data_IF_071206475427
#
_entry.id   IF_071206475427
#
_cell.length_a   1.000
_cell.length_b   1.000
_cell.length_c   1.000
_cell.angle_alpha   90.00
_cell.angle_beta   90.00
_cell.angle_gamma   90.00
#
_symmetry.space_group_name_H-M   'P 1'
#
loop_
_entity.id
_entity.type
_entity.pdbx_description
1 polymer ?
#
# COMPACT_ATOMS: atom_id res chain seq x y z
N UNK A 1 -3.18 -8.62 4.39
CA UNK A 1 -3.88 -8.29 3.33
C UNK A 1 -3.51 -7.62 1.93
N UNK A 2 -3.73 -7.72 1.05
CA UNK A 2 -3.48 -6.69 -0.56
C UNK A 2 -3.79 -5.51 -0.08
N UNK A 3 -2.66 -4.82 0.44
CA UNK A 3 -2.76 -3.10 0.66
C UNK A 3 -2.37 -2.89 1.85
N UNK A 4 -2.44 -4.05 2.66
CA UNK A 4 -2.00 -4.11 4.43
C UNK A 4 -0.57 -3.98 4.22
N UNK A 5 0.05 -3.00 4.67
CA UNK A 5 1.68 -2.66 4.24
C UNK A 5 2.15 -2.88 5.57
N UNK A 6 1.69 -2.19 6.50
CA UNK A 6 1.92 -2.32 7.85
C UNK A 6 1.55 -2.95 8.44
N UNK A 7 0.91 -4.26 8.16
CA UNK A 7 0.70 -5.81 8.91
C UNK A 7 -0.30 -5.47 10.06
N UNK A 8 -0.87 -5.09 10.17
CA UNK A 8 -2.11 -4.34 11.61
C UNK A 8 -3.58 -5.50 11.11
N UNK A 9 -3.70 -5.62 9.38
CA UNK A 9 -4.63 -6.52 9.59
C UNK A 9 -5.70 -5.79 8.95
N UNK A 10 -5.69 -4.79 8.76
CA UNK A 10 -7.43 -3.57 8.08
C UNK A 10 -6.14 -2.96 7.07
N UNK A 11 -7.00 -3.17 6.01
CA UNK A 11 -6.56 -1.63 4.72
C UNK A 11 -7.38 -0.49 4.77
N UNK A 12 -6.66 0.37 5.37
CA UNK A 12 -7.02 1.90 5.46
C UNK A 12 -6.54 2.93 5.16
N UNK A 13 -6.39 4.20 5.38
CA UNK A 13 -5.79 5.76 5.09
C UNK A 13 -4.34 5.02 5.84
N UNK A 14 -3.99 4.53 6.47
CA UNK A 14 -2.81 4.58 7.61
C UNK A 14 -2.22 3.71 6.26
N UNK A 15 -2.44 2.39 5.63
CA UNK A 15 -1.18 2.11 4.70
C UNK A 15 -1.34 3.32 3.45
N UNK A 16 -2.30 3.81 3.06
CA UNK A 16 -2.06 4.56 2.12
C UNK A 16 -0.94 5.84 2.10
N UNK A 17 -1.02 6.44 3.69
CA UNK A 17 0.14 7.43 3.75
C UNK A 17 1.09 6.73 3.81
N UNK A 18 1.09 5.62 4.39
CA UNK A 18 2.98 4.90 4.51
C UNK A 18 3.53 4.35 2.82
N UNK A 19 2.32 3.92 2.17
CA UNK A 19 3.08 3.97 0.53
C UNK A 19 3.12 5.28 0.40
N UNK A 20 2.41 6.18 0.30
CA UNK A 20 2.48 7.47 -0.19
C UNK A 20 4.14 8.06 0.50
N UNK A 21 4.54 7.71 1.96
CA UNK A 21 5.42 8.43 2.25
C UNK A 21 6.60 7.87 1.53
N UNK A 22 6.80 6.49 1.44
CA UNK A 22 7.59 5.48 0.60
C UNK A 22 7.86 5.90 -0.56
N UNK A 23 6.95 6.29 -1.71
CA UNK A 23 6.75 6.90 -2.84
C UNK A 23 7.61 8.21 -2.77
N UNK A 24 7.88 8.89 -1.83
CA UNK A 24 8.50 10.28 -2.32
C UNK A 24 9.85 10.26 -1.37
N UNK A 25 10.40 8.86 -0.99
CA UNK A 25 11.37 8.78 0.30
C UNK A 25 11.93 9.44 1.35
N UNK A 26 10.38 9.58 2.05
CA UNK A 26 10.53 9.61 3.37
C UNK A 26 9.97 8.62 4.35
N UNK A 27 9.90 7.39 3.47
CA UNK A 27 10.27 5.75 4.23
C UNK A 27 10.99 5.00 3.45
N UNK A 28 11.78 4.04 4.28
CA UNK A 28 12.94 3.19 3.51
C UNK A 28 11.33 2.21 3.61
N UNK A 29 12.11 0.98 2.37
CA UNK A 29 11.01 -0.18 1.66
C UNK A 29 11.99 -1.29 3.04
N UNK A 30 10.41 -1.53 3.53
CA UNK A 30 10.61 -2.78 3.98
C UNK A 30 11.10 -2.78 5.47
N UNK A 31 11.19 -1.72 6.01
CA UNK A 31 11.26 -1.55 7.44
C UNK A 31 9.57 -0.72 8.27
N UNK A 32 9.75 -1.41 8.98
CA UNK A 32 8.59 -0.88 10.46
C UNK A 32 8.31 1.43 10.28
N UNK A 33 7.37 1.97 9.51
CA UNK A 33 6.03 0.82 9.73
C UNK A 33 5.55 0.39 8.62
N UNK A 34 6.49 0.71 6.90
CA UNK A 34 6.08 -0.33 6.15
C UNK A 34 6.81 -1.50 5.81
N UNK A 35 6.27 -2.08 7.00
CA UNK A 35 6.82 -3.61 6.46
C UNK A 35 6.56 -4.69 6.05
N UNK A 36 5.56 -4.63 4.66
CA UNK A 36 4.90 -5.63 3.62
C UNK A 36 5.05 -5.00 2.34
N UNK A 37 6.29 -3.89 2.16
CA UNK A 37 6.32 -3.77 0.69
C UNK A 37 5.47 -5.17 -0.36
N UNK A 38 5.52 -6.16 0.29
CA UNK A 38 5.11 -6.95 -0.66
C UNK A 38 3.52 -6.78 -1.11
N UNK A 39 2.66 -6.48 -0.53
CA UNK A 39 1.28 -6.39 -0.43
C UNK A 39 1.15 -5.05 -0.91
N UNK A 40 1.98 -4.11 -1.24
CA UNK A 40 1.29 -2.72 -1.45
C UNK A 40 0.97 -2.53 -2.75
N UNK A 41 1.65 -3.13 -4.09
CA UNK A 41 0.84 -3.14 -5.57
C UNK A 41 -0.45 -3.93 -5.69
N UNK A 42 -1.28 -2.96 -4.84
CA UNK A 42 -3.17 -3.31 -5.51
C UNK A 42 -3.35 -2.69 -6.53
N UNK A 43 -2.90 -1.89 -7.53
CA UNK A 43 -3.58 -1.45 -8.34
C UNK A 43 -2.99 -2.52 -10.15
N UNK A 44 -1.57 -3.36 -9.53
CA UNK A 44 -1.25 -4.26 -10.49
C UNK A 44 -0.36 -2.87 -11.87
N UNK A 45 0.43 -2.53 -11.50
CA UNK A 45 1.14 -1.58 -12.11
C UNK A 45 2.56 -1.75 -12.58
N UNK A 46 2.97 -2.55 -11.05
CA UNK A 46 4.23 -2.96 -11.02
C UNK A 46 5.25 -2.14 -9.88
N UNK A 47 4.63 -1.27 -9.63
CA UNK A 47 4.78 -0.53 -8.73
C UNK A 47 4.59 -0.44 -7.42
N UNK A 48 5.30 0.35 -6.20
CA UNK A 48 4.30 0.39 -5.02
C UNK A 48 4.47 2.14 -5.01
N UNK A 49 3.46 2.74 -5.32
CA UNK A 49 3.41 4.40 -5.26
C UNK A 49 2.39 5.11 -4.95
N UNK A 50 2.14 6.39 -5.68
CA UNK A 50 1.45 6.93 -4.93
C UNK A 50 -0.31 6.24 -6.02
N UNK A 51 -0.21 5.79 -6.91
CA UNK A 51 -1.62 5.33 -7.55
C UNK A 51 -1.99 3.85 -6.73
N UNK A 52 -1.30 3.20 -6.12
CA UNK A 52 -1.71 1.90 -5.06
C UNK A 52 -2.08 2.74 -3.57
N UNK A 53 -1.84 3.48 -3.00
CA UNK A 53 -2.07 4.46 -2.04
C UNK A 53 -3.26 5.24 -2.39
N UNK A 54 -3.76 5.98 -3.68
CA UNK A 54 -5.11 5.90 -3.85
C UNK A 54 -5.91 5.27 -4.07
N UNK A 55 -5.87 3.79 -4.57
CA UNK A 55 -6.85 2.88 -4.55
C UNK A 55 -7.33 2.83 -2.89
N UNK A 56 -6.13 2.82 -1.82
CA UNK A 56 -6.37 2.08 -0.50
C UNK A 56 -7.32 3.24 0.29
N UNK A 57 -6.69 4.95 -0.23
CA UNK A 57 -7.77 5.77 0.86
C UNK A 57 -9.35 6.18 0.10
N UNK A 58 -9.33 5.25 -1.67
CA UNK A 58 -10.37 5.10 -2.02
C UNK A 58 -11.69 4.23 -1.65
N UNK A 59 -10.67 3.10 -0.87
CA UNK A 59 -11.68 1.66 -0.48
C UNK A 59 -11.51 2.17 0.87
N UNK A 60 -10.86 2.84 1.90
CA UNK A 60 -11.32 3.34 3.17
C UNK A 60 -12.65 4.43 3.16
N UNK A 61 -12.87 5.26 2.62
CA UNK A 61 -14.15 5.89 2.32
C UNK A 61 -15.16 5.11 1.74
N UNK A 62 -15.24 3.68 0.73
CA UNK A 62 -16.02 3.06 0.90
C UNK A 62 -16.30 3.98 -0.90
N UNK A 63 -15.52 4.28 -1.75
CA UNK A 63 -15.58 4.47 -2.87
C UNK A 63 -15.52 3.18 -3.58
N UNK A 64 -14.64 2.78 -3.15
CA UNK A 64 -14.27 1.58 -3.98
C UNK A 64 -14.69 0.52 -3.31
N UNK A 65 -14.46 -1.09 -3.45
CA UNK A 65 -13.77 -2.48 -2.04
C UNK A 65 -12.44 -2.34 -2.23
N UNK A 66 -12.01 -2.93 -0.98
CA UNK A 66 -11.15 -3.06 -0.47
C UNK A 66 -10.24 -4.74 -1.04
N UNK A 67 -11.18 -5.21 -1.24
CA UNK A 67 -10.81 -6.64 -1.77
C UNK A 67 -9.74 -6.43 -2.85
N UNK A 68 -8.92 -6.18 -2.69
CA UNK A 68 -7.60 -6.17 -3.63
C UNK A 68 -6.85 -7.63 -4.65
N UNK A 69 -6.53 -7.41 -5.61
CA UNK A 69 -5.70 -8.55 -5.69
C UNK A 69 -4.24 -8.30 -5.93
N UNK A 70 -2.67 -8.79 -5.04
CA UNK A 70 -1.69 -7.51 -5.43
C UNK A 70 -0.76 -8.45 -6.18
N UNK A 71 -0.02 -7.79 -7.16
CA UNK A 71 1.28 -8.62 -7.28
C UNK A 71 2.22 -8.31 -6.60
N UNK A 72 3.38 -9.33 -5.94
CA UNK A 72 4.40 -8.76 -4.77
C UNK A 72 5.17 -7.71 -5.33
N UNK A 73 5.74 -6.64 -4.72
CA UNK A 73 6.70 -5.57 -5.46
C UNK A 73 7.73 -6.28 -4.33
N UNK A 74 9.07 -5.68 -4.70
CA UNK A 74 10.21 -6.19 -3.98
C UNK A 74 10.95 -5.10 -3.83
N UNK A 75 11.51 -4.26 -3.03
CA UNK A 75 12.45 -2.79 -2.57
C UNK A 75 13.17 -2.83 -3.75
N UNK A 76 13.81 -2.08 -4.13
CA UNK A 76 14.90 -1.98 -4.80
C UNK A 76 16.40 -2.24 -3.86
#
# INVERSE_FOLDING_TARGET
MCGDVNGDGVVNIGDALLTAQYDVGLRPCGQAPFSHPELCNVNRDAGCNIGDALKMAQCDVGLISCAFVCNPFSCP
#
